data_IF_359695199830
#
_entry.id   IF_359695199830
#
_cell.length_a   1.000
_cell.length_b   1.000
_cell.length_c   1.000
_cell.angle_alpha   90.00
_cell.angle_beta   90.00
_cell.angle_gamma   90.00
#
_symmetry.space_group_name_H-M   'P 1'
#
loop_
_entity.id
_entity.type
_entity.pdbx_description
1 polymer ?
#
# COMPACT_ATOMS: atom_id res chain seq x y z
N UNK A 1 34.24 -13.84 53.95
CA UNK A 1 34.58 -14.52 53.22
C UNK A 1 33.34 -14.70 51.91
N UNK A 2 33.73 -13.71 51.09
CA UNK A 2 33.16 -13.63 49.75
C UNK A 2 34.08 -14.17 48.48
N UNK A 3 33.71 -15.24 47.70
CA UNK A 3 34.60 -15.56 46.78
C UNK A 3 33.74 -14.31 45.26
N UNK A 4 34.69 -14.00 44.67
CA UNK A 4 33.86 -13.61 43.15
C UNK A 4 33.74 -14.75 42.21
N UNK A 5 32.40 -14.83 42.13
CA UNK A 5 32.31 -15.90 40.85
C UNK A 5 32.55 -14.51 39.72
N UNK A 6 34.05 -15.85 38.77
CA UNK A 6 34.01 -14.91 37.55
C UNK A 6 33.21 -15.66 36.51
N UNK A 7 32.13 -14.54 35.86
CA UNK A 7 31.61 -14.66 34.70
C UNK A 7 32.63 -14.95 33.55
N UNK A 8 32.59 -15.99 32.75
CA UNK A 8 32.98 -16.36 31.39
C UNK A 8 32.08 -15.45 30.65
N UNK A 9 32.54 -14.35 30.00
CA UNK A 9 31.93 -13.85 29.24
C UNK A 9 32.82 -14.74 27.79
N UNK A 10 32.21 -15.57 27.35
CA UNK A 10 32.14 -16.06 25.81
C UNK A 10 31.97 -15.32 25.18
N UNK A 11 32.79 -14.18 24.66
CA UNK A 11 32.80 -13.19 23.70
C UNK A 11 32.31 -14.01 22.45
N UNK A 12 31.47 -13.63 22.06
CA UNK A 12 30.82 -13.93 20.50
C UNK A 12 31.67 -13.14 20.04
N UNK A 13 32.37 -13.14 19.24
CA UNK A 13 33.51 -13.24 18.00
C UNK A 13 32.30 -13.44 16.98
N UNK A 14 31.00 -12.98 17.03
CA UNK A 14 30.50 -13.51 15.81
C UNK A 14 31.32 -12.29 14.86
N UNK A 15 31.68 -12.31 13.86
CA UNK A 15 32.67 -10.96 12.68
C UNK A 15 31.09 -10.01 12.31
N UNK A 16 31.00 -8.75 12.89
CA UNK A 16 30.48 -7.81 12.42
C UNK A 16 30.87 -7.55 10.66
N UNK A 17 30.80 -8.39 9.93
CA UNK A 17 30.46 -7.94 8.26
C UNK A 17 29.91 -7.98 7.76
N UNK A 18 29.34 -7.12 7.09
CA UNK A 18 28.38 -6.71 6.54
C UNK A 18 27.62 -5.24 7.34
N UNK A 19 27.69 -4.15 7.37
CA UNK A 19 27.41 -3.10 7.61
C UNK A 19 27.49 -2.70 5.85
N UNK A 20 26.52 -1.84 5.34
CA UNK A 20 26.53 -1.32 4.16
C UNK A 20 27.09 -2.08 2.79
N UNK A 21 25.75 -2.48 1.73
CA UNK A 21 26.12 -2.68 0.51
C UNK A 21 27.86 -2.85 -0.23
N UNK A 22 28.26 -3.72 -0.32
CA UNK A 22 29.64 -3.44 0.19
C UNK A 22 30.66 -2.66 -0.54
N UNK A 23 31.34 -2.42 -0.12
CA UNK A 23 32.46 -1.29 0.01
C UNK A 23 33.09 -1.67 -1.57
N UNK A 24 33.88 -0.36 -2.37
CA UNK A 24 34.37 -0.70 -3.29
C UNK A 24 35.77 -1.42 -3.20
N UNK A 25 35.72 -2.22 -2.27
CA UNK A 25 37.56 -3.26 -2.07
C UNK A 25 37.03 -4.41 -1.56
N UNK A 26 35.16 -5.22 -1.82
CA UNK A 26 35.48 -6.21 -1.87
C UNK A 26 35.81 -7.22 -3.17
N UNK A 27 36.05 -8.24 -2.54
CA UNK A 27 36.65 -9.59 -3.50
C UNK A 27 36.30 -10.66 -3.22
N UNK A 28 35.87 -11.51 -4.54
CA UNK A 28 35.50 -13.02 -4.33
C UNK A 28 35.92 -13.38 -4.13
N UNK A 29 35.26 -14.93 -2.83
CA UNK A 29 36.58 -15.91 -2.38
C UNK A 29 36.41 -16.29 -2.79
N UNK A 30 37.71 -17.11 -2.77
CA UNK A 30 38.12 -18.86 -3.36
C UNK A 30 37.05 -19.54 -2.92
N UNK A 31 37.54 -20.49 -4.46
CA UNK A 31 36.82 -21.35 -4.60
C UNK A 31 36.87 -22.70 -3.10
N UNK A 32 37.74 -22.94 -2.76
CA UNK A 32 37.72 -23.59 -1.09
C UNK A 32 36.96 -22.94 -0.12
N UNK A 33 36.83 -21.46 0.19
CA UNK A 33 36.01 -20.99 0.65
C UNK A 33 34.70 -21.27 0.46
N UNK A 34 34.45 -20.36 -0.82
CA UNK A 34 32.85 -20.59 -0.96
C UNK A 34 32.45 -22.16 -0.78
N UNK A 35 33.11 -23.14 -1.01
CA UNK A 35 32.58 -24.62 -0.34
C UNK A 35 32.41 -24.45 0.83
N UNK A 36 32.97 -24.30 2.04
CA UNK A 36 32.78 -24.13 3.05
C UNK A 36 31.51 -22.93 3.79
N UNK A 37 31.61 -21.91 3.22
CA UNK A 37 30.28 -21.29 3.39
C UNK A 37 28.89 -21.62 2.81
N UNK A 38 28.93 -22.08 1.72
CA UNK A 38 27.64 -22.45 0.67
C UNK A 38 27.16 -23.68 1.23
N UNK A 39 26.23 -23.53 1.13
CA UNK A 39 25.60 -25.45 0.94
C UNK A 39 25.81 -26.05 -0.47
N UNK A 40 25.93 -27.40 -0.43
CA UNK A 40 26.19 -27.98 -1.92
C UNK A 40 25.21 -27.60 -2.83
N UNK A 41 23.86 -26.83 -2.56
CA UNK A 41 23.11 -26.18 -3.93
C UNK A 41 23.26 -24.78 -4.37
N UNK A 42 23.51 -24.08 -2.99
CA UNK A 42 23.94 -22.73 -3.35
C UNK A 42 25.50 -22.56 -4.07
N UNK A 43 26.14 -23.69 -4.01
CA UNK A 43 27.44 -23.34 -4.38
C UNK A 43 27.28 -24.02 -5.89
N UNK A 44 26.48 -25.57 -6.17
CA UNK A 44 26.45 -25.57 -7.57
C UNK A 44 25.37 -24.96 -8.59
N UNK A 45 24.91 -24.13 -7.84
CA UNK A 45 23.66 -23.70 -8.50
C UNK A 45 24.59 -22.07 -8.54
N UNK A 46 24.97 -21.50 -7.85
CA UNK A 46 25.85 -19.96 -8.07
C UNK A 46 27.48 -20.07 -9.33
N UNK A 47 27.89 -21.46 -8.86
CA UNK A 47 28.97 -21.31 -9.58
C UNK A 47 29.05 -22.34 -10.57
N UNK A 48 28.32 -23.26 -10.99
CA UNK A 48 28.31 -24.66 -12.12
C UNK A 48 27.07 -24.32 -12.37
N UNK A 49 26.31 -23.27 -12.44
CA UNK A 49 25.22 -22.98 -13.73
C UNK A 49 23.96 -24.09 -13.50
N UNK A 50 23.62 -24.64 -12.01
CA UNK A 50 22.92 -25.93 -12.00
C UNK A 50 21.43 -25.09 -11.53
N UNK A 51 20.75 -25.71 -11.82
CA UNK A 51 19.13 -24.88 -11.69
C UNK A 51 18.64 -25.59 -10.38
N UNK A 52 17.71 -24.94 -9.70
CA UNK A 52 17.27 -25.60 -8.72
C UNK A 52 15.80 -26.70 -8.92
N UNK A 53 15.17 -27.48 -8.21
CA UNK A 53 14.13 -27.88 -8.27
C UNK A 53 12.86 -27.26 -8.27
N UNK A 54 11.53 -27.14 -9.33
CA UNK A 54 10.76 -26.20 -8.95
C UNK A 54 9.76 -26.57 -7.94
N UNK A 55 9.10 -25.92 -7.21
CA UNK A 55 8.06 -26.41 -6.10
C UNK A 55 8.73 -26.51 -4.76
N UNK A 56 9.98 -26.93 -4.92
CA UNK A 56 10.96 -27.54 -4.03
C UNK A 56 12.30 -26.96 -3.46
N UNK A 57 11.79 -25.34 -3.27
CA UNK A 57 12.78 -24.51 -2.62
C UNK A 57 12.41 -23.59 -2.29
N UNK A 58 13.37 -22.15 -1.69
CA UNK A 58 12.76 -21.84 -0.19
C UNK A 58 11.77 -20.86 -0.96
N UNK A 59 11.97 -20.05 -2.01
CA UNK A 59 11.14 -18.88 -2.13
C UNK A 59 10.33 -18.73 -3.30
N UNK A 60 9.76 -19.75 -3.58
CA UNK A 60 8.79 -19.93 -4.65
C UNK A 60 7.41 -19.16 -4.75
N UNK A 61 7.04 -19.82 -3.41
CA UNK A 61 5.66 -19.15 -2.43
C UNK A 61 5.75 -18.18 -2.14
N UNK A 62 6.64 -17.65 -1.14
CA UNK A 62 7.09 -16.73 -0.47
C UNK A 62 6.58 -15.34 -0.86
N UNK A 63 5.76 -14.15 0.34
CA UNK A 63 4.78 -13.27 -0.11
C UNK A 63 5.68 -12.41 1.15
N UNK A 64 6.66 -12.61 1.50
CA UNK A 64 7.32 -11.60 2.29
C UNK A 64 7.95 -10.20 1.93
N UNK A 65 7.67 -9.44 2.50
CA UNK A 65 7.85 -8.15 1.93
C UNK A 65 9.53 -8.27 2.65
N UNK A 66 10.44 -7.66 1.55
CA UNK A 66 12.00 -7.58 2.02
C UNK A 66 12.80 -7.71 0.85
N UNK A 67 14.01 -7.80 0.70
CA UNK A 67 15.16 -7.44 -0.48
C UNK A 67 15.56 -9.30 -0.41
N UNK A 68 15.99 -9.29 -1.78
CA UNK A 68 16.42 -10.63 -2.39
C UNK A 68 18.07 -10.25 -2.58
N UNK A 69 19.18 -10.43 -1.65
CA UNK A 69 20.64 -10.23 -1.95
C UNK A 69 21.34 -11.57 -2.25
N UNK A 70 22.51 -11.41 -3.18
CA UNK A 70 23.24 -12.80 -3.97
C UNK A 70 24.06 -13.25 -2.76
N UNK A 71 23.31 -14.42 -2.58
CA UNK A 71 23.90 -15.35 -0.84
C UNK A 71 25.91 -15.40 -0.84
N UNK A 72 26.46 -15.25 -2.10
CA UNK A 72 27.92 -15.06 -2.58
C UNK A 72 28.46 -13.56 -1.76
N UNK A 73 27.73 -12.48 -2.30
CA UNK A 73 28.48 -11.10 -2.52
C UNK A 73 27.73 -9.95 -1.48
N UNK A 74 26.55 -11.02 -1.08
CA UNK A 74 25.34 -9.83 -0.69
C UNK A 74 25.22 -8.64 -1.35
N UNK A 75 25.25 -8.21 -2.55
CA UNK A 75 24.67 -7.37 -3.32
C UNK A 75 23.64 -7.33 -3.35
N UNK A 76 22.39 -6.15 -3.28
CA UNK A 76 21.03 -6.09 -3.41
C UNK A 76 21.06 -6.45 -5.20
N UNK A 77 20.12 -7.47 -5.16
CA UNK A 77 19.48 -7.62 -6.37
C UNK A 77 17.94 -7.94 -6.89
N UNK A 78 16.82 -8.24 -6.17
CA UNK A 78 15.50 -7.79 -6.40
C UNK A 78 14.70 -7.36 -5.32
N UNK A 79 13.68 -6.97 -5.56
CA UNK A 79 12.94 -6.47 -4.39
C UNK A 79 11.35 -7.72 -4.77
N UNK A 80 10.90 -7.94 -3.07
CA UNK A 80 9.76 -8.68 -3.17
C UNK A 80 8.58 -8.38 -3.97
N UNK A 81 8.38 -6.85 -3.90
CA UNK A 81 7.12 -5.92 -4.37
C UNK A 81 7.69 -5.90 -6.34
N UNK A 82 8.74 -6.57 -6.70
CA UNK A 82 8.62 -6.87 -8.16
C UNK A 82 7.81 -8.16 -8.35
N UNK A 83 8.13 -9.29 -6.90
CA UNK A 83 8.29 -10.62 -7.43
C UNK A 83 7.01 -11.13 -7.60
N UNK A 84 6.63 -11.99 -8.46
CA UNK A 84 5.01 -12.17 -9.08
C UNK A 84 5.41 -13.93 -9.34
N UNK A 85 3.90 -14.47 -9.11
CA UNK A 85 3.43 -16.07 -9.27
C UNK A 85 3.45 -16.29 -10.33
N UNK A 86 4.30 -16.68 -11.11
CA UNK A 86 4.48 -17.36 -13.00
C UNK A 86 4.14 -18.56 -12.92
N UNK A 87 3.69 -19.36 -12.10
CA UNK A 87 2.99 -21.06 -12.30
C UNK A 87 4.67 -21.84 -12.31
N UNK A 88 5.89 -21.31 -12.75
CA UNK A 88 6.65 -22.47 -12.81
C UNK A 88 7.61 -23.07 -12.00
N UNK A 89 7.54 -22.71 -10.52
CA UNK A 89 7.62 -22.94 -9.61
C UNK A 89 9.29 -22.60 -8.78
N UNK A 90 9.48 -21.08 -9.15
CA UNK A 90 10.65 -20.67 -8.93
C UNK A 90 10.23 -19.38 -8.65
N UNK A 91 11.35 -18.95 -7.78
CA UNK A 91 10.84 -17.13 -7.52
C UNK A 91 11.24 -16.62 -9.05
N UNK A 92 10.14 -15.52 -9.35
CA UNK A 92 10.29 -14.42 -10.85
C UNK A 92 10.19 -13.30 -10.30
N UNK A 93 10.73 -12.39 -10.91
CA UNK A 93 10.35 -10.78 -11.10
C UNK A 93 10.18 -10.20 -11.99
N UNK A 94 9.91 -9.26 -12.22
CA UNK A 94 9.25 -8.31 -13.11
C UNK A 94 10.65 -7.74 -13.61
N UNK A 95 11.73 -7.19 -12.85
CA UNK A 95 13.14 -6.43 -13.47
C UNK A 95 13.95 -6.56 -11.66
N UNK A 96 15.39 -6.42 -11.81
CA UNK A 96 16.10 -6.43 -10.66
C UNK A 96 15.81 -5.10 -10.42
N UNK A 97 16.64 -4.59 -9.22
CA UNK A 97 16.84 -3.45 -8.47
C UNK A 97 17.58 -2.35 -9.43
N UNK A 98 17.67 -2.50 -9.63
CA UNK A 98 18.46 -1.52 -11.34
C UNK A 98 19.46 -2.63 -12.39
N UNK A 99 19.24 -2.63 -13.61
CA UNK A 99 20.40 -3.06 -14.70
C UNK A 99 21.76 -3.19 -14.23
N UNK A 100 22.41 -2.16 -13.38
CA UNK A 100 23.90 -2.47 -13.15
C UNK A 100 23.81 -3.52 -12.27
N UNK A 101 23.20 -4.22 -11.46
CA UNK A 101 23.48 -5.51 -10.57
C UNK A 101 23.66 -6.57 -11.26
N UNK A 102 23.07 -6.97 -12.54
CA UNK A 102 22.92 -7.83 -13.16
C UNK A 102 23.53 -7.59 -14.77
N UNK A 103 24.20 -9.25 -15.05
CA UNK A 103 25.13 -9.24 -16.43
C UNK A 103 23.83 -10.50 -17.39
N UNK A 104 23.36 -9.67 -18.61
CA UNK A 104 22.62 -10.73 -19.31
C UNK A 104 24.02 -11.51 -20.51
N UNK A 105 23.90 -12.65 -19.99
CA UNK A 105 24.66 -13.77 -20.52
C UNK A 105 23.74 -14.21 -21.43
N UNK A 106 23.97 -14.41 -23.05
CA UNK A 106 23.22 -15.12 -24.10
C UNK A 106 24.10 -16.80 -24.42
N UNK A 107 23.12 -17.81 -23.73
CA UNK A 107 23.84 -18.76 -23.69
C UNK A 107 23.00 -19.72 -25.34
N UNK A 108 23.66 -20.26 -25.45
CA UNK A 108 23.64 -21.01 -26.70
C UNK A 108 23.02 -22.30 -25.81
N UNK A 109 22.79 -22.61 -25.60
CA UNK A 109 22.53 -24.56 -25.08
C UNK A 109 21.57 -25.39 -25.80
N UNK A 110 21.51 -26.37 -25.55
CA UNK A 110 20.89 -27.53 -26.48
C UNK A 110 19.47 -27.07 -26.62
N UNK A 111 18.49 -26.62 -25.77
CA UNK A 111 17.40 -26.45 -25.90
C UNK A 111 17.09 -25.12 -26.23
N UNK A 112 17.55 -24.20 -27.44
CA UNK A 112 17.26 -22.96 -27.55
C UNK A 112 18.15 -21.78 -27.07
N UNK A 113 17.79 -20.73 -27.66
CA UNK A 113 18.50 -19.07 -26.57
C UNK A 113 18.21 -19.21 -25.34
N UNK A 114 18.90 -19.10 -24.51
CA UNK A 114 18.36 -18.99 -22.83
C UNK A 114 19.17 -17.51 -22.75
N UNK A 115 18.84 -16.16 -22.38
CA UNK A 115 19.12 -15.37 -21.63
C UNK A 115 19.93 -15.90 -20.12
N UNK A 116 21.30 -15.98 -19.79
CA UNK A 116 21.48 -16.09 -18.35
C UNK A 116 21.34 -15.08 -17.93
N UNK A 117 20.88 -14.82 -16.34
CA UNK A 117 20.90 -13.89 -15.61
C UNK A 117 21.88 -14.09 -14.04
N UNK A 118 23.39 -12.94 -13.75
CA UNK A 118 24.32 -13.48 -13.55
C UNK A 118 24.75 -12.15 -12.40
N UNK A 119 25.32 -12.15 -11.38
CA UNK A 119 25.28 -11.13 -10.52
C UNK A 119 26.75 -10.56 -10.65
N UNK A 120 26.47 -9.02 -10.82
CA UNK A 120 27.71 -8.42 -11.76
C UNK A 120 28.84 -8.33 -10.57
N UNK A 121 28.87 -8.05 -8.89
CA UNK A 121 30.11 -8.55 -8.31
C UNK A 121 30.46 -10.07 -8.13
N UNK A 122 29.66 -10.93 -7.64
CA UNK A 122 30.33 -12.48 -7.29
C UNK A 122 30.52 -12.97 -8.50
N UNK A 123 29.83 -13.03 -9.80
CA UNK A 123 29.08 -13.44 -11.15
C UNK A 123 28.94 -14.81 -10.71
N UNK A 124 27.43 -15.10 -9.97
CA UNK A 124 26.91 -15.91 -9.54
C UNK A 124 25.68 -16.04 -10.36
N UNK A 125 25.34 -17.36 -10.82
CA UNK A 125 24.78 -17.51 -11.50
C UNK A 125 23.43 -17.48 -11.04
N UNK A 126 22.21 -16.94 -11.14
CA UNK A 126 20.91 -16.81 -10.85
C UNK A 126 20.11 -17.11 -11.54
N UNK A 127 19.50 -17.07 -12.75
CA UNK A 127 18.85 -18.02 -13.47
C UNK A 127 18.76 -17.73 -14.67
N UNK A 128 17.45 -17.73 -15.20
CA UNK A 128 17.23 -16.96 -16.60
C UNK A 128 16.52 -15.78 -16.89
N UNK A 129 16.16 -15.47 -18.06
CA UNK A 129 15.08 -14.31 -18.05
C UNK A 129 14.48 -14.74 -19.18
N UNK A 130 13.08 -14.03 -19.18
CA UNK A 130 12.09 -14.33 -20.59
C UNK A 130 10.96 -13.62 -20.92
N UNK A 131 10.64 -13.11 -21.86
CA UNK A 131 9.82 -12.02 -22.90
C UNK A 131 8.51 -12.72 -22.42
N UNK A 132 7.98 -13.91 -21.40
CA UNK A 132 6.53 -14.09 -20.75
C UNK A 132 6.10 -13.08 -19.62
N UNK A 133 7.09 -12.39 -19.27
CA UNK A 133 6.67 -11.22 -18.14
C UNK A 133 5.28 -10.53 -18.01
N UNK A 134 4.92 -10.45 -16.89
CA UNK A 134 3.59 -9.39 -16.80
C UNK A 134 3.96 -7.88 -17.61
N UNK A 135 3.30 -7.00 -17.96
CA UNK A 135 2.86 -5.70 -17.88
C UNK A 135 3.70 -5.10 -16.55
N UNK A 136 4.36 -4.02 -16.79
CA UNK A 136 4.85 -3.09 -17.73
C UNK A 136 5.58 -3.68 -18.84
N UNK A 137 6.93 -4.75 -17.93
CA UNK A 137 7.94 -4.59 -18.42
C UNK A 137 8.05 -5.84 -19.33
N UNK A 138 7.37 -6.68 -19.26
CA UNK A 138 7.10 -7.87 -19.84
C UNK A 138 8.17 -9.14 -19.62
N UNK A 139 8.68 -8.68 -18.58
CA UNK A 139 9.67 -9.72 -18.83
C UNK A 139 9.72 -10.56 -17.38
N UNK A 140 10.17 -11.27 -17.53
CA UNK A 140 10.24 -12.67 -16.11
C UNK A 140 11.53 -12.86 -15.89
N UNK A 141 12.17 -12.29 -14.73
CA UNK A 141 13.14 -12.82 -14.34
C UNK A 141 13.07 -14.24 -13.30
N UNK A 142 13.51 -15.51 -13.75
CA UNK A 142 13.19 -16.54 -13.45
C UNK A 142 14.43 -17.24 -12.69
N UNK A 143 14.54 -16.75 -11.36
CA UNK A 143 15.49 -17.31 -10.81
C UNK A 143 15.67 -18.40 -9.82
N UNK A 144 16.90 -18.77 -9.28
CA UNK A 144 17.15 -19.88 -8.45
C UNK A 144 17.03 -19.42 -6.85
N UNK A 145 16.24 -19.46 -5.35
CA UNK A 145 16.24 -19.70 -4.39
C UNK A 145 17.66 -19.69 -3.67
N UNK A 146 18.13 -21.02 -4.42
CA UNK A 146 19.67 -20.88 -3.47
C UNK A 146 20.81 -20.08 -4.12
N UNK A 147 20.45 -19.25 -4.88
CA UNK A 147 21.47 -17.92 -5.48
C UNK A 147 21.35 -16.63 -4.36
N UNK A 148 19.98 -16.68 -3.81
CA UNK A 148 19.66 -15.70 -3.02
C UNK A 148 19.47 -16.09 -0.91
N UNK A 149 19.91 -14.77 -0.48
CA UNK A 149 19.93 -14.75 0.90
C UNK A 149 18.34 -13.55 0.94
N UNK A 150 17.76 -14.06 1.90
CA UNK A 150 16.56 -13.08 1.80
C UNK A 150 16.78 -11.79 3.03
N UNK A 151 16.14 -10.78 3.14
CA UNK A 151 16.30 -9.82 4.04
C UNK A 151 14.81 -9.30 4.10
N UNK A 152 14.20 -9.77 5.73
CA UNK A 152 13.49 -8.73 5.59
C UNK A 152 12.89 -7.23 6.10
N UNK A 153 11.80 -6.98 5.34
CA UNK A 153 11.35 -5.37 5.21
C UNK A 153 12.28 -4.92 6.84
N UNK A 154 11.73 -5.50 7.80
CA UNK A 154 11.90 -4.92 9.25
C UNK A 154 13.36 -4.96 9.79
N UNK A 155 14.17 -6.13 8.89
CA UNK A 155 15.50 -5.86 9.18
C UNK A 155 16.61 -5.04 8.36
N UNK A 156 16.07 -4.63 7.63
CA UNK A 156 17.03 -4.12 6.28
C UNK A 156 17.63 -2.76 7.48
N UNK A 157 17.21 -2.24 8.28
CA UNK A 157 18.16 -1.25 8.78
C UNK A 157 19.29 -2.04 9.89
N UNK A 158 18.67 -3.10 10.39
CA UNK A 158 19.53 -3.53 10.99
C UNK A 158 20.72 -4.44 10.60
N UNK A 159 20.96 -4.82 9.38
CA UNK A 159 21.35 -5.31 8.40
C UNK A 159 21.82 -4.35 7.73
N UNK A 160 22.10 -3.45 7.32
CA UNK A 160 22.80 -2.18 6.76
C UNK A 160 22.43 -2.08 5.28
N UNK A 161 20.81 -2.30 5.23
CA UNK A 161 20.04 -2.15 3.70
C UNK A 161 19.09 -1.43 3.65
N UNK A 162 19.40 -0.08 4.78
CA UNK A 162 18.37 0.91 5.24
C UNK A 162 18.02 1.58 4.51
N UNK A 163 18.49 1.90 2.96
CA UNK A 163 18.83 2.98 1.76
C UNK A 163 17.13 2.10 1.10
N UNK A 164 17.23 0.47 1.03
CA UNK A 164 16.10 -0.13 0.53
C UNK A 164 14.93 0.00 1.33
N UNK A 165 14.48 -0.10 2.09
CA UNK A 165 13.03 0.22 3.04
C UNK A 165 12.63 1.29 2.45
N UNK A 166 13.20 2.63 2.02
CA UNK A 166 12.27 3.62 0.97
C UNK A 166 11.58 2.58 0.09
N UNK A 167 12.03 1.46 -0.76
CA UNK A 167 11.21 1.01 -1.77
C UNK A 167 10.23 0.29 -1.48
N UNK A 168 10.03 -0.12 0.08
CA UNK A 168 8.71 -0.41 0.53
C UNK A 168 8.16 0.57 1.29
N UNK A 169 8.88 1.97 0.96
CA UNK A 169 7.77 2.63 1.83
C UNK A 169 6.83 3.44 0.94
N UNK A 170 6.88 2.86 -0.98
CA UNK A 170 5.95 3.03 -1.85
C UNK A 170 5.13 1.43 -2.04
N UNK A 171 4.26 1.70 -0.82
CA UNK A 171 2.76 1.10 -0.92
C UNK A 171 2.38 0.61 0.61
N UNK A 172 2.22 1.49 0.97
CA UNK A 172 1.13 1.57 2.57
C UNK A 172 -0.38 1.88 1.37
N UNK A 173 -0.49 0.29 1.24
CA UNK A 173 -1.95 0.02 0.60
C UNK A 173 -2.48 1.07 1.16
N UNK A 174 -2.78 2.15 -0.07
CA UNK A 174 -4.01 2.95 -0.10
C UNK A 174 -5.17 2.61 0.43
N UNK A 175 -5.97 2.99 1.34
CA UNK A 175 -7.09 2.19 1.91
C UNK A 175 -8.05 3.15 1.03
N UNK A 176 -9.34 3.15 1.06
CA UNK A 176 -10.56 3.75 0.45
C UNK A 176 -11.97 3.97 1.60
N UNK A 177 -12.03 4.59 1.37
CA UNK A 177 -13.15 5.24 2.60
C UNK A 177 -14.55 6.18 1.73
N UNK A 178 -15.79 5.90 1.36
CA UNK A 178 -17.11 6.25 1.21
C UNK A 178 -17.90 7.08 1.97
N UNK A 179 -17.97 7.99 2.16
CA UNK A 179 -18.99 8.85 2.78
C UNK A 179 -19.54 9.73 2.09
N UNK A 180 -20.66 9.65 2.52
CA UNK A 180 -22.06 10.81 2.15
C UNK A 180 -22.63 12.04 2.89
N UNK A 181 -21.92 12.80 2.94
CA UNK A 181 -22.41 14.88 4.45
C UNK A 181 -22.98 15.25 3.45
N UNK A 182 -24.12 15.22 2.35
CA UNK A 182 -25.12 16.63 1.65
C UNK A 182 -23.95 16.49 0.37
N UNK A 183 -24.01 17.75 0.02
CA UNK A 183 -23.64 18.57 -1.56
C UNK A 183 -21.87 17.93 -1.31
N UNK A 184 -21.87 17.02 -2.36
CA UNK A 184 -19.84 16.68 -2.64
C UNK A 184 -19.11 17.46 -2.57
N UNK A 185 -18.84 19.13 -2.76
CA UNK A 185 -18.20 19.72 -3.17
C UNK A 185 -17.91 20.45 -1.98
N UNK A 186 -19.22 20.71 -0.46
CA UNK A 186 -18.48 20.57 0.59
C UNK A 186 -17.69 19.55 1.52
N UNK A 187 -17.64 18.60 1.23
CA UNK A 187 -16.99 17.43 1.20
C UNK A 187 -16.12 16.89 1.17
N UNK A 188 -15.46 17.58 -0.13
CA UNK A 188 -14.21 17.50 -0.76
C UNK A 188 -12.96 18.11 0.57
N UNK A 189 -13.31 19.21 0.79
CA UNK A 189 -12.37 20.24 0.97
C UNK A 189 -11.93 20.01 2.40
N UNK A 190 -12.83 19.22 3.62
CA UNK A 190 -12.06 18.96 4.83
C UNK A 190 -11.85 17.63 4.75
N UNK A 191 -11.39 16.47 4.21
CA UNK A 191 -10.36 15.95 4.10
C UNK A 191 -9.33 16.13 3.18
N UNK A 192 -9.18 16.97 2.35
CA UNK A 192 -7.88 16.99 1.48
C UNK A 192 -7.35 17.66 1.86
N UNK A 193 -7.45 18.59 3.09
CA UNK A 193 -6.50 19.25 3.74
C UNK A 193 -5.94 18.27 4.96
N UNK A 194 -6.11 17.32 5.36
CA UNK A 194 -5.74 16.18 6.32
C UNK A 194 -4.49 15.97 5.63
N UNK A 195 -3.17 15.75 6.66
CA UNK A 195 -2.19 14.82 6.06
C UNK A 195 -2.50 13.15 6.46
N UNK A 196 -2.12 12.65 5.13
CA UNK A 196 -2.58 11.43 5.69
C UNK A 196 -3.11 11.33 3.99
N UNK A 197 -4.05 12.04 3.40
CA UNK A 197 -5.39 11.76 2.92
C UNK A 197 -4.20 12.06 1.75
N UNK A 198 -4.44 10.83 0.20
CA UNK A 198 -3.67 10.92 -0.69
C UNK A 198 -4.70 11.61 -1.79
N UNK A 199 -5.85 11.49 -2.15
CA UNK A 199 -7.00 11.87 -2.64
C UNK A 199 -8.35 11.89 -2.15
N UNK A 200 -9.23 12.78 -2.69
CA UNK A 200 -10.61 12.96 -2.41
C UNK A 200 -11.37 13.14 -3.93
N UNK A 201 -12.56 12.12 -3.94
CA UNK A 201 -12.71 11.88 -5.31
C UNK A 201 -14.49 12.56 -4.91
N UNK A 202 -15.50 13.38 -5.42
CA UNK A 202 -16.57 13.52 -5.74
C UNK A 202 -17.62 12.34 -6.65
N UNK A 203 -18.12 11.61 -6.21
CA UNK A 203 -19.13 11.02 -7.08
C UNK A 203 -20.35 10.45 -6.69
N UNK A 204 -20.97 9.30 -6.58
CA UNK A 204 -22.18 8.90 -6.28
C UNK A 204 -21.98 7.47 -5.82
N UNK A 205 -22.65 6.98 -4.90
CA UNK A 205 -23.11 5.69 -4.28
C UNK A 205 -24.16 5.16 -3.15
N UNK A 206 -24.64 4.51 -3.36
CA UNK A 206 -25.36 3.48 -2.17
C UNK A 206 -26.75 3.65 -3.75
N UNK A 207 -26.58 3.71 -4.65
CA UNK A 207 -27.85 3.44 -5.46
C UNK A 207 -28.10 2.53 -6.12
N UNK A 208 -28.63 2.50 -7.39
CA UNK A 208 -29.36 1.11 -8.07
C UNK A 208 -28.44 1.04 -9.58
N UNK A 209 -28.48 2.36 -10.16
CA UNK A 209 -28.13 1.96 -11.37
C UNK A 209 -26.45 2.29 -11.22
N UNK A 210 -26.07 1.66 -12.32
CA UNK A 210 -24.82 1.61 -13.30
C UNK A 210 -24.22 2.93 -13.74
N UNK A 211 -23.36 3.70 -13.78
CA UNK A 211 -22.79 4.71 -13.99
C UNK A 211 -23.12 5.78 -14.11
N UNK A 212 -24.00 6.11 -13.07
CA UNK A 212 -25.24 7.46 -12.93
C UNK A 212 -24.67 8.73 -13.56
N UNK A 213 -25.13 9.18 -14.14
CA UNK A 213 -24.55 10.57 -14.53
C UNK A 213 -25.55 11.67 -13.02
N UNK A 214 -24.78 13.30 -13.15
CA UNK A 214 -25.36 14.21 -12.57
C UNK A 214 -26.56 14.55 -12.11
N UNK A 215 -27.25 14.27 -13.79
CA UNK A 215 -28.58 14.54 -13.93
C UNK A 215 -29.57 14.03 -13.43
N UNK A 216 -29.02 12.45 -13.73
CA UNK A 216 -30.21 11.49 -12.96
C UNK A 216 -30.01 11.51 -11.55
N UNK A 217 -28.99 11.91 -11.18
CA UNK A 217 -28.80 11.98 -8.87
C UNK A 217 -29.34 12.93 -9.00
N UNK A 218 -29.57 14.50 -9.36
CA UNK A 218 -29.50 15.59 -8.85
C UNK A 218 -31.25 15.37 -8.95
N UNK A 219 -31.87 14.45 -10.48
CA UNK A 219 -33.55 14.69 -10.62
C UNK A 219 -34.05 13.39 -8.90
N UNK A 220 -32.82 12.72 -8.49
CA UNK A 220 -33.26 12.16 -7.62
C UNK A 220 -33.88 10.41 -7.90
N UNK A 221 -34.45 9.35 -6.84
CA UNK A 221 -34.86 8.22 -7.21
C UNK A 221 -34.01 7.26 -7.94
N UNK A 222 -32.68 7.71 -8.10
CA UNK A 222 -31.94 6.78 -8.25
C UNK A 222 -31.32 6.00 -7.28
N UNK A 223 -31.52 6.22 -5.79
CA UNK A 223 -31.34 5.62 -4.41
C UNK A 223 -30.08 5.92 -4.72
N UNK A 224 -29.32 6.86 -5.43
CA UNK A 224 -27.59 7.70 -5.12
C UNK A 224 -27.00 8.34 -3.88
N UNK A 225 -26.41 8.62 -2.86
CA UNK A 225 -26.10 9.97 -2.46
C UNK A 225 -24.75 10.52 -3.21
N UNK A 226 -24.87 11.92 -3.16
CA UNK A 226 -23.62 12.69 -3.21
C UNK A 226 -22.77 12.24 -2.14
N UNK A 227 -21.58 11.60 -2.45
CA UNK A 227 -20.73 11.29 -2.01
C UNK A 227 -18.87 11.41 -2.03
N UNK A 228 -18.22 11.17 -1.07
CA UNK A 228 -16.65 11.48 -1.86
C UNK A 228 -16.08 10.29 -1.45
N UNK A 229 -15.35 9.32 -1.82
CA UNK A 229 -14.54 8.30 -2.16
C UNK A 229 -12.85 9.14 -1.47
N UNK A 230 -12.72 8.72 0.03
CA UNK A 230 -11.05 9.30 0.59
C UNK A 230 -10.65 7.80 -0.04
N UNK A 231 -9.71 8.36 -0.42
CA UNK A 231 -8.36 7.48 -0.48
C UNK A 231 -6.66 8.26 0.07
N UNK A 232 -6.31 6.85 1.39
CA UNK A 232 -5.66 7.17 2.21
C UNK A 232 -4.55 6.20 2.84
N UNK A 233 -3.09 6.88 3.40
CA UNK A 233 -2.43 6.20 3.81
C UNK A 233 -2.92 5.68 5.11
N UNK A 234 -2.95 4.29 5.63
CA UNK A 234 -3.63 4.57 7.15
C UNK A 234 -2.35 4.20 8.28
N UNK A 235 -1.38 4.07 7.43
CA UNK A 235 -0.32 4.67 8.27
C UNK A 235 0.21 5.72 8.73
N UNK A 236 -0.12 6.61 7.99
CA UNK A 236 -0.60 8.41 8.59
C UNK A 236 -1.77 9.22 9.09
N UNK A 237 -3.26 8.46 8.94
CA UNK A 237 -4.07 9.09 8.90
C UNK A 237 -5.15 7.32 9.89
N UNK A 238 -5.84 7.51 10.48
CA UNK A 238 -6.73 6.34 10.64
C UNK A 238 -8.11 7.04 10.20
N UNK A 239 -9.12 5.48 10.14
CA UNK A 239 -9.95 6.42 10.34
C UNK A 239 -10.86 6.68 10.97
N UNK A 240 -10.75 6.90 12.23
CA UNK A 240 -11.51 7.11 13.47
C UNK A 240 -11.07 8.70 13.42
N UNK A 241 -9.80 9.06 12.26
CA UNK A 241 -9.39 10.54 12.61
C UNK A 241 -10.76 11.40 11.36
N UNK A 242 -10.85 10.36 10.01
CA UNK A 242 -11.58 11.04 9.10
C UNK A 242 -13.26 10.75 9.74
N UNK A 243 -13.16 9.83 10.55
CA UNK A 243 -15.09 9.97 11.26
C UNK A 243 -14.96 11.52 11.81
N UNK A 244 -14.01 11.49 13.08
CA UNK A 244 -14.28 12.54 13.21
C UNK A 244 -14.26 13.93 13.12
N UNK A 245 -13.75 13.94 11.64
CA UNK A 245 -13.52 15.41 10.61
C UNK A 245 -15.06 15.24 9.95
N UNK A 246 -15.40 13.96 9.71
CA UNK A 246 -16.94 13.71 8.90
C UNK A 246 -18.00 14.41 10.21
N UNK A 247 -18.11 13.92 11.14
CA UNK A 247 -18.93 14.23 11.93
C UNK A 247 -18.84 15.47 12.27
N UNK A 248 -17.65 16.62 12.01
CA UNK A 248 -17.83 18.16 12.45
C UNK A 248 -18.37 18.89 10.98
N UNK A 249 -18.69 17.77 9.79
CA UNK A 249 -19.22 18.39 8.90
C UNK A 249 -20.21 17.94 8.40
N UNK A 250 -21.34 17.73 9.07
CA UNK A 250 -22.49 16.87 8.56
C UNK A 250 -23.35 17.53 9.77
N UNK A 251 -24.82 17.50 8.97
CA UNK A 251 -25.77 17.37 10.71
C UNK A 251 -26.18 16.16 10.75
N UNK A 252 -25.83 15.75 11.76
CA UNK A 252 -26.51 14.00 12.04
C UNK A 252 -27.54 13.73 11.99
N UNK A 253 -28.31 14.84 12.85
CA UNK A 253 -29.85 14.87 12.65
C UNK A 253 -31.25 15.12 11.09
N UNK A 254 -30.34 15.40 10.25
CA UNK A 254 -31.39 15.92 9.28
C UNK A 254 -31.58 14.94 8.87
N UNK A 255 -32.68 14.80 8.59
CA UNK A 255 -33.30 13.05 7.50
C UNK A 255 -33.70 13.47 6.01
N UNK A 256 -33.49 14.71 5.85
CA UNK A 256 -34.37 14.95 4.44
C UNK A 256 -33.42 15.41 3.60
N UNK A 257 -31.97 15.22 3.87
CA UNK A 257 -30.77 15.99 3.30
C UNK A 257 -30.05 16.61 3.94
N UNK A 258 -29.40 17.57 4.01
CA UNK A 258 -28.27 18.22 4.39
C UNK A 258 -28.63 19.75 3.99
N UNK A 259 -29.18 20.97 5.03
CA UNK A 259 -28.41 21.87 5.55
C UNK A 259 -29.54 22.45 3.91
N UNK A 260 -29.22 23.67 3.01
CA UNK A 260 -30.39 23.64 2.07
C UNK A 260 -30.68 22.48 1.07
N UNK A 261 -29.55 21.74 0.98
CA UNK A 261 -29.47 20.65 0.00
C UNK A 261 -30.24 19.58 0.66
N UNK A 262 -31.62 19.43 -0.30
CA UNK A 262 -32.96 18.56 0.18
C UNK A 262 -33.17 17.60 -0.91
N UNK A 263 -33.48 16.75 -0.36
CA UNK A 263 -33.72 15.70 -1.35
C UNK A 263 -32.90 14.47 -0.74
N UNK A 264 -33.13 12.99 -1.31
CA UNK A 264 -32.65 11.42 -0.70
C UNK A 264 -31.35 11.76 -0.80
N UNK A 265 -30.69 11.72 -2.24
CA UNK A 265 -29.27 12.59 -2.76
C UNK A 265 -28.38 13.01 -2.14
N UNK A 266 -28.89 13.65 -1.07
CA UNK A 266 -28.38 14.90 -0.08
C UNK A 266 -28.18 14.10 1.25
N UNK A 267 -29.03 13.24 1.54
CA UNK A 267 -28.98 12.01 2.76
C UNK A 267 -27.11 12.00 3.38
N UNK A 268 -27.36 11.72 4.80
CA UNK A 268 -25.63 11.69 5.37
C UNK A 268 -25.80 9.91 5.31
N UNK A 269 -24.38 9.52 5.30
CA UNK A 269 -24.32 7.89 5.18
C UNK A 269 -22.79 7.67 5.41
N UNK A 270 -22.79 6.52 6.46
CA UNK A 270 -21.54 5.98 6.03
C UNK A 270 -21.25 4.51 5.29
N UNK A 271 -20.59 3.74 4.52
CA UNK A 271 -20.67 3.09 3.66
C UNK A 271 -19.31 1.48 4.17
N UNK A 272 -20.12 0.98 5.20
CA UNK A 272 -19.24 -0.15 5.34
C UNK A 272 -18.92 -1.16 4.53
N UNK A 273 -17.70 -1.77 4.53
CA UNK A 273 -16.85 -3.19 3.82
C UNK A 273 -16.98 -4.04 4.83
N UNK A 274 -17.06 -4.27 5.90
CA UNK A 274 -17.54 -5.65 6.83
C UNK A 274 -18.03 -5.03 8.45
N UNK A 275 -18.25 -5.66 8.83
CA UNK A 275 -18.85 -5.57 10.52
C UNK A 275 -18.09 -4.96 11.25
N UNK A 276 -16.54 -4.96 11.17
CA UNK A 276 -15.52 -4.64 12.18
C UNK A 276 -15.88 -3.01 11.78
N UNK A 277 -16.02 -2.15 10.36
CA UNK A 277 -16.08 -1.18 10.25
C UNK A 277 -17.06 -0.52 10.52
N UNK A 278 -18.54 -0.87 10.57
CA UNK A 278 -20.32 -0.62 11.44
C UNK A 278 -19.85 -1.04 11.91
N UNK A 279 -19.39 -1.37 12.80
CA UNK A 279 -19.09 -1.44 14.89
C UNK A 279 -18.10 0.24 14.72
N UNK A 280 -17.39 0.15 14.03
CA UNK A 280 -15.82 1.19 14.19
C UNK A 280 -16.95 2.89 14.04
N UNK A 281 -17.97 2.54 12.65
CA UNK A 281 -18.78 3.81 12.80
C UNK A 281 -20.09 3.80 14.01
N UNK A 282 -20.32 3.02 13.93
CA UNK A 282 -21.33 3.03 15.55
C UNK A 282 -20.46 4.00 16.66
N UNK A 283 -19.29 3.48 17.05
CA UNK A 283 -18.94 3.80 18.34
C UNK A 283 -18.15 5.12 17.94
N UNK A 284 -17.51 5.53 16.89
CA UNK A 284 -17.09 6.86 16.38
C UNK A 284 -18.58 7.84 16.64
N UNK A 285 -19.90 7.70 16.15
CA UNK A 285 -20.97 8.38 16.55
C UNK A 285 -21.30 8.32 18.19
N UNK A 286 -21.03 7.21 18.55
CA UNK A 286 -21.22 7.55 20.30
C UNK A 286 -20.43 7.97 20.99
N UNK A 287 -18.69 8.38 20.67
CA UNK A 287 -18.06 8.85 20.80
C UNK A 287 -18.16 10.69 20.54
N UNK A 288 -18.50 10.79 19.43
CA UNK A 288 -18.93 12.22 19.44
C UNK A 288 -20.11 12.70 19.82
N UNK A 289 -21.17 12.03 20.20
CA UNK A 289 -22.12 12.44 20.86
C UNK A 289 -22.47 12.66 22.32
N UNK A 290 -21.05 11.43 22.91
CA UNK A 290 -20.49 11.87 24.40
C UNK A 290 -20.14 13.27 24.54
N UNK A 291 -18.87 13.43 23.40
CA UNK A 291 -18.33 14.72 23.81
C UNK A 291 -18.56 16.07 24.20
N UNK A 292 -20.12 15.95 23.27
CA UNK A 292 -20.42 17.36 22.75
C UNK A 292 -21.58 17.24 23.81
N UNK A 293 -22.18 16.14 24.67
CA UNK A 293 -23.17 15.85 25.23
C UNK A 293 -24.72 16.50 24.34
N UNK A 294 -24.91 15.62 23.54
CA UNK A 294 -25.84 15.97 22.30
C UNK A 294 -27.04 15.13 22.64
N UNK A 295 -28.47 15.76 22.35
CA UNK A 295 -29.34 14.92 22.52
C UNK A 295 -30.30 14.52 21.13
N UNK A 296 -30.66 13.59 20.51
CA UNK A 296 -31.00 12.88 19.53
C UNK A 296 -30.57 11.85 18.79
N UNK A 297 -31.44 11.34 18.15
CA UNK A 297 -31.16 10.50 17.71
C UNK A 297 -30.09 10.53 16.38
N UNK A 298 -29.75 9.33 15.48
CA UNK A 298 -28.80 9.58 14.55
C UNK A 298 -29.33 8.99 13.47
N UNK A 299 -29.89 10.17 12.15
CA UNK A 299 -30.07 9.77 10.88
C UNK A 299 -29.42 9.41 10.03
N UNK A 300 -27.93 10.06 9.97
CA UNK A 300 -26.74 9.56 9.44
C UNK A 300 -26.87 7.84 8.98
N UNK A 301 -27.16 7.77 8.01
CA UNK A 301 -27.19 6.56 7.66
C UNK A 301 -25.68 5.14 7.57
N UNK A 302 -25.82 4.03 8.42
CA UNK A 302 -24.74 3.65 7.99
C UNK A 302 -25.54 1.80 7.45
N UNK A 303 -24.75 1.89 6.43
CA UNK A 303 -24.85 1.18 5.14
C UNK A 303 -23.70 -0.05 4.53
N UNK A 304 -24.17 -0.87 4.11
CA UNK A 304 -23.29 -1.66 3.76
C UNK A 304 -22.42 -0.91 2.72
N UNK A 305 -21.26 -1.25 1.96
CA UNK A 305 -20.44 -0.67 0.93
C UNK A 305 -21.35 -0.53 -0.50
N UNK A 306 -21.24 0.19 -1.40
CA UNK A 306 -22.21 0.15 -2.38
C UNK A 306 -20.69 0.63 -3.63
N UNK A 307 -21.17 0.57 -4.68
CA UNK A 307 -20.28 0.90 -5.83
C UNK A 307 -20.03 2.18 -5.84
N UNK A 308 -18.99 2.87 -5.90
CA UNK A 308 -18.97 4.03 -6.05
C UNK A 308 -18.26 4.77 -7.50
N UNK A 309 -19.08 5.95 -8.18
CA UNK A 309 -18.87 6.28 -9.36
C UNK A 309 -18.59 7.74 -9.63
N UNK A 310 -17.26 7.89 -9.65
CA UNK A 310 -16.98 9.22 -10.00
C UNK A 310 -17.90 9.75 -10.25
N UNK A 311 -17.73 11.02 -10.35
CA UNK A 311 -18.84 12.06 -11.05
C UNK A 311 -17.94 12.97 -11.98
N UNK A 312 -18.54 13.51 -12.39
CA UNK A 312 -18.05 14.56 -14.09
C UNK A 312 -16.96 15.53 -13.32
N UNK A 313 -16.07 15.28 -14.59
CA UNK A 313 -14.39 16.05 -14.02
C UNK A 313 -14.76 17.65 -13.41
N UNK A 314 -16.06 18.10 -14.00
CA UNK A 314 -16.36 19.60 -13.69
C UNK A 314 -16.87 19.37 -12.18
N UNK A 315 -17.08 18.51 -11.34
CA UNK A 315 -17.52 18.76 -10.13
C UNK A 315 -16.38 18.67 -9.49
N UNK A 316 -15.17 17.74 -9.92
CA UNK A 316 -14.41 17.32 -8.77
C UNK A 316 -13.53 18.88 -8.50
N UNK A 317 -12.89 18.82 -7.45
CA UNK A 317 -12.22 20.17 -6.72
C UNK A 317 -13.07 21.26 -7.45
N UNK A 318 -13.96 21.33 -6.98
CA UNK A 318 -15.48 22.60 -7.42
C UNK A 318 -14.87 23.51 -6.96
N UNK A 319 -14.59 23.49 -5.01
CA UNK A 319 -13.95 24.47 -4.52
C UNK A 319 -12.51 25.66 -4.71
N UNK A 320 -11.91 24.81 -5.13
CA UNK A 320 -10.66 25.31 -5.75
C UNK A 320 -10.92 25.88 -6.83
N UNK A 321 -11.49 25.18 -8.18
CA UNK A 321 -11.96 25.84 -9.35
C UNK A 321 -12.71 26.71 -9.32
N UNK A 322 -13.63 27.09 -8.77
CA UNK A 322 -14.83 28.08 -8.67
C UNK A 322 -15.13 28.52 -7.08
N UNK A 323 -14.08 29.11 -6.64
CA UNK A 323 -14.17 29.59 -5.31
C UNK A 323 -15.08 30.62 -4.61
N UNK A 324 -15.24 31.56 -5.86
CA UNK A 324 -16.47 32.52 -5.19
C UNK A 324 -18.28 32.37 -5.49
N UNK A 325 -17.92 31.30 -6.33
CA UNK A 325 -19.38 30.56 -6.17
C UNK A 325 -19.37 29.67 -5.51
N UNK A 326 -18.21 28.83 -5.02
CA UNK A 326 -18.60 28.00 -3.93
C UNK A 326 -18.71 28.67 -2.36
N UNK A 327 -17.89 29.54 -2.40
CA UNK A 327 -18.44 30.48 -0.92
C UNK A 327 -19.47 31.04 -1.16
N UNK A 328 -20.24 31.66 -2.08
CA UNK A 328 -21.66 32.31 -2.10
C UNK A 328 -22.58 31.42 -1.99
N UNK A 329 -22.34 29.50 -2.86
CA UNK A 329 -23.47 29.03 -1.96
C UNK A 329 -23.31 28.58 -0.76
N UNK A 330 -21.94 28.10 -0.02
CA UNK A 330 -21.93 27.53 0.77
C UNK A 330 -22.30 28.69 1.95
N UNK A 331 -21.63 29.83 2.24
CA UNK A 331 -22.76 30.80 2.84
C UNK A 331 -24.42 30.91 2.76
N UNK A 332 -24.72 31.37 1.82
CA UNK A 332 -26.24 30.94 1.46
C UNK A 332 -27.17 29.61 1.63
N UNK A 333 -25.85 28.49 1.78
CA UNK A 333 -26.65 27.14 2.52
C UNK A 333 -26.65 27.37 3.81
N UNK A 334 -26.51 28.41 4.45
CA UNK A 334 -26.38 27.80 6.35
C UNK A 334 -25.68 26.82 6.82
N UNK A 335 -24.32 26.22 6.09
CA UNK A 335 -23.74 25.12 6.72
C UNK A 335 -23.26 25.43 7.91
N UNK A 336 -22.54 26.37 7.69
CA UNK A 336 -21.55 27.13 8.95
C UNK A 336 -22.08 27.20 9.96
N UNK A 337 -23.38 28.00 9.65
CA UNK A 337 -24.31 28.11 11.08
C UNK A 337 -24.87 27.13 11.93
N UNK A 338 -25.64 26.21 10.97
CA UNK A 338 -25.80 24.95 11.11
C UNK A 338 -24.82 23.76 11.50
N UNK A 339 -23.64 23.63 11.61
CA UNK A 339 -22.79 23.30 12.07
C UNK A 339 -22.11 23.98 13.48
N UNK A 340 -22.16 25.03 13.66
CA UNK A 340 -21.81 25.73 14.72
C UNK A 340 -23.01 25.36 15.94
N UNK A 341 -24.02 25.25 15.21
CA UNK A 341 -25.64 25.29 16.56
C UNK A 341 -25.38 23.78 16.99
N UNK A 342 -25.26 23.05 16.05
CA UNK A 342 -25.16 21.23 16.49
C UNK A 342 -24.25 20.74 16.74
N UNK A 343 -22.74 21.64 16.60
CA UNK A 343 -21.76 21.16 17.60
C UNK A 343 -21.12 21.89 18.54
N UNK A 344 -22.06 23.00 19.28
CA UNK A 344 -21.57 24.00 19.52
C UNK A 344 -19.93 25.06 19.89
N UNK A 345 -19.91 24.90 18.91
CA UNK A 345 -18.42 25.93 18.06
C UNK A 345 -18.63 27.24 18.39
#
# INVERSE_FOLDING_TARGET
MNSPTVFFILSLLVAKVFAAGPTADWKKPSDTELKKKLSTLQYTVTQNENTEKPFKNEFWDSKEEGLYVDIVSGEPLFLSSDKFDSGTGWPSFTKPIDDKVVVLKKDRGLFGNRTEVRSVRADSHLGHIFDDGPAPTGKRYCMNSAAFRFIAKNDLEKEGYGEYAKSFLTSAKSEKLVLAGGCFWCMEKPFEELPGVIAVTSGYAGGRNKNPTYEQVSAGGTGHLESVQIEFDPQKISVEKLLQTYWKNVDPFDDKGQFCDKGDQYQSALFYKNEAQKKLFENSWAEAKANLKIAGDLKTLIRPTADFYAAEDYHQDYYKKNPVRYKFYRTRCGRDERLRAVWKK
#
